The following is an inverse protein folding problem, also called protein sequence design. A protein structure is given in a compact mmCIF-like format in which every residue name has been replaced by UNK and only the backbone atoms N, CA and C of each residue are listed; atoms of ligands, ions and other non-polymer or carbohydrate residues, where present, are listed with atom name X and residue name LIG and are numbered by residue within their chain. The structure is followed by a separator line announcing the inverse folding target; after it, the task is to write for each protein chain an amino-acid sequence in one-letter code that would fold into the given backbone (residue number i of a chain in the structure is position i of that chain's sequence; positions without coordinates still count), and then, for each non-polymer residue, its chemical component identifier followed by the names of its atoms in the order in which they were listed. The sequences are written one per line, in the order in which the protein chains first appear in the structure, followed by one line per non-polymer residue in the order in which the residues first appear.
data_IF_531487620434
#
_entry.id   IF_531487620434
#
_cell.length_a   1.000
_cell.length_b   1.000
_cell.length_c   1.000
_cell.angle_alpha   90.00
_cell.angle_beta   90.00
_cell.angle_gamma   90.00
#
_symmetry.space_group_name_H-M   'P 1'
#
loop_
_entity.id
_entity.type
_entity.pdbx_description
1 polymer ?
#
# COMPACT_ATOMS: atom_id res chain seq x y z
N UNK A 1 18.27 -23.63 5.14
CA UNK A 1 17.89 -23.49 4.14
C UNK A 1 17.07 -24.24 3.62
N UNK A 2 17.69 -25.79 3.33
CA UNK A 2 17.45 -26.73 2.85
C UNK A 2 15.83 -27.57 3.27
N UNK A 3 16.24 -27.64 4.56
CA UNK A 3 15.18 -28.22 5.38
C UNK A 3 13.84 -27.67 5.43
N UNK A 4 14.28 -26.26 5.14
CA UNK A 4 13.06 -24.74 5.85
C UNK A 4 12.25 -25.13 3.80
N UNK A 5 13.17 -24.88 3.25
CA UNK A 5 12.05 -25.34 1.82
C UNK A 5 11.25 -26.85 1.32
N UNK A 6 12.44 -27.90 2.04
CA UNK A 6 11.38 -28.68 2.05
C UNK A 6 10.21 -28.84 2.85
N UNK A 7 10.30 -28.55 4.02
CA UNK A 7 9.00 -28.54 4.92
C UNK A 7 7.74 -28.00 4.43
N UNK A 8 8.40 -26.78 3.99
CA UNK A 8 7.48 -25.67 3.16
C UNK A 8 6.33 -25.85 1.83
N UNK A 9 7.35 -26.77 0.91
CA UNK A 9 7.04 -27.27 -0.53
C UNK A 9 6.29 -28.05 0.03
N UNK A 10 5.66 -29.25 1.45
CA UNK A 10 5.36 -30.56 1.77
C UNK A 10 4.11 -29.69 2.52
N UNK A 11 4.06 -28.71 3.01
CA UNK A 11 2.90 -28.14 3.65
C UNK A 11 2.21 -27.48 2.36
N UNK A 12 2.81 -27.00 1.50
CA UNK A 12 1.87 -26.36 0.30
C UNK A 12 1.18 -27.77 -0.58
N UNK A 13 1.72 -28.36 -0.91
CA UNK A 13 1.12 -29.85 -0.95
C UNK A 13 0.23 -30.32 -0.13
N UNK A 14 -0.02 -30.11 0.69
CA UNK A 14 -1.11 -30.46 1.67
C UNK A 14 -1.85 -29.35 1.71
N UNK A 15 -1.99 -28.15 0.97
CA UNK A 15 -2.72 -26.76 1.22
C UNK A 15 -2.89 -26.12 2.64
N UNK A 16 -1.61 -26.52 3.45
CA UNK A 16 -1.73 -25.56 4.34
C UNK A 16 -0.25 -24.99 4.80
N UNK A 17 -0.13 -24.03 5.80
CA UNK A 17 1.35 -24.03 6.56
C UNK A 17 1.68 -24.11 7.54
N UNK A 18 2.24 -25.17 7.90
CA UNK A 18 2.17 -25.74 9.51
C UNK A 18 2.67 -24.80 9.85
N UNK A 19 3.44 -23.85 9.92
CA UNK A 19 4.15 -22.99 10.86
C UNK A 19 3.69 -21.33 11.04
N UNK A 20 3.23 -21.35 10.29
CA UNK A 20 2.29 -19.95 9.98
C UNK A 20 1.26 -19.59 10.00
N UNK A 21 0.57 -20.89 9.42
CA UNK A 21 -1.10 -20.95 9.28
C UNK A 21 -1.19 -20.06 7.65
N UNK A 22 -0.74 -19.59 7.27
CA UNK A 22 -0.92 -18.87 5.67
C UNK A 22 -1.53 -19.76 5.45
N UNK A 23 -2.76 -19.28 4.43
CA UNK A 23 -3.46 -19.97 2.96
C UNK A 23 -3.58 -19.34 1.81
N UNK A 24 -3.20 -18.25 1.87
CA UNK A 24 -3.02 -17.24 0.52
C UNK A 24 -1.57 -16.52 0.75
N UNK A 25 -1.31 -16.41 -1.01
CA UNK A 25 -0.25 -15.02 -0.74
C UNK A 25 -0.22 -14.05 -0.36
N UNK A 26 -1.54 -13.44 -0.91
CA UNK A 26 -1.22 -11.82 -0.01
C UNK A 26 -3.26 -11.76 -0.04
N UNK A 27 -3.15 -11.09 1.24
CA UNK A 27 -4.99 -10.66 1.12
C UNK A 27 -6.12 -11.50 0.79
N UNK A 28 -6.01 -13.14 1.21
CA UNK A 28 -6.74 -13.85 0.82
C UNK A 28 -6.77 -13.88 -0.46
N UNK A 29 -5.85 -13.98 -1.09
CA UNK A 29 -5.71 -13.89 -2.84
C UNK A 29 -4.62 -14.72 -3.01
N UNK A 30 -4.56 -15.45 -4.62
CA UNK A 30 -3.47 -16.02 -4.57
C UNK A 30 -3.05 -17.72 -3.82
N UNK A 31 -3.05 -19.02 -4.38
CA UNK A 31 -2.74 -19.76 -3.82
C UNK A 31 -1.14 -19.92 -3.46
N UNK A 32 -0.52 -20.61 -2.50
CA UNK A 32 0.68 -21.08 -1.88
C UNK A 32 1.06 -21.77 -3.01
N UNK A 33 2.36 -21.41 -3.54
CA UNK A 33 3.28 -22.09 -4.59
C UNK A 33 4.13 -22.61 -4.15
N UNK A 34 4.77 -23.51 -4.73
CA UNK A 34 6.20 -24.16 -4.14
C UNK A 34 7.25 -23.70 -4.54
N UNK A 35 8.30 -23.78 -4.28
CA UNK A 35 10.05 -23.22 -4.23
C UNK A 35 10.72 -24.30 -5.05
N UNK A 36 10.83 -24.57 -5.79
CA UNK A 36 11.12 -25.79 -6.44
C UNK A 36 12.44 -25.76 -7.39
N UNK A 37 12.36 -24.68 -7.99
CA UNK A 37 13.32 -24.27 -9.32
C UNK A 37 14.93 -23.56 -9.12
N UNK A 38 15.61 -23.62 -9.23
CA UNK A 38 16.53 -23.02 -8.83
C UNK A 38 16.76 -21.97 -10.17
N UNK A 39 17.59 -21.00 -10.00
CA UNK A 39 19.07 -20.67 -8.71
C UNK A 39 17.65 -19.75 -7.41
N UNK A 40 17.87 -19.52 -6.65
CA UNK A 40 17.16 -19.34 -5.54
C UNK A 40 18.07 -18.25 -4.60
N UNK A 41 17.36 -16.98 -4.54
CA UNK A 41 17.77 -15.73 -3.38
C UNK A 41 16.98 -15.65 -2.37
N UNK A 42 18.06 -15.26 -1.33
CA UNK A 42 17.89 -15.07 0.02
C UNK A 42 17.77 -13.23 0.60
N UNK A 43 16.92 -13.09 0.62
CA UNK A 43 16.95 -11.34 1.73
C UNK A 43 16.57 -11.50 2.83
N UNK A 44 17.91 -10.84 3.61
CA UNK A 44 17.16 -10.77 5.33
C UNK A 44 15.94 -8.96 5.11
N UNK A 45 15.38 -9.86 5.71
CA UNK A 45 13.81 -8.67 5.79
C UNK A 45 13.43 -8.44 7.17
N UNK A 46 13.71 -7.80 7.49
CA UNK A 46 12.51 -6.54 8.65
C UNK A 46 11.18 -6.01 8.29
N UNK A 47 10.16 -5.94 9.56
CA UNK A 47 9.20 -5.42 9.29
C UNK A 47 9.39 -3.87 9.88
N UNK A 48 8.83 -3.20 8.55
CA UNK A 48 8.93 -1.52 8.41
C UNK A 48 7.61 -0.96 8.41
N UNK A 49 7.57 0.29 9.30
CA UNK A 49 6.26 0.85 8.29
C UNK A 49 7.04 1.80 6.97
N UNK A 50 6.04 1.82 6.25
CA UNK A 50 6.32 1.85 4.88
C UNK A 50 5.67 3.36 4.41
N UNK A 51 4.64 3.38 5.03
CA UNK A 51 3.94 4.56 4.92
C UNK A 51 2.18 4.67 5.92
N UNK A 52 1.72 5.48 5.46
CA UNK A 52 0.31 5.23 6.40
C UNK A 52 -0.67 5.87 5.27
N UNK A 53 -2.33 5.56 5.76
CA UNK A 53 -3.57 5.95 5.14
C UNK A 53 -4.30 6.72 5.38
N UNK A 54 -4.01 6.96 6.95
CA UNK A 54 -4.47 8.61 7.64
C UNK A 54 -3.69 9.55 7.24
N UNK A 55 -4.62 10.74 7.05
CA UNK A 55 -4.33 11.86 6.74
C UNK A 55 -5.13 12.74 6.42
N UNK A 56 -4.89 13.95 6.10
CA UNK A 56 -5.68 15.33 5.90
C UNK A 56 -6.96 15.01 4.75
N UNK A 57 -8.18 15.19 4.60
CA UNK A 57 -9.23 14.87 3.46
C UNK A 57 -9.14 15.84 2.23
N UNK A 58 -9.11 15.12 1.76
CA UNK A 58 -9.06 16.36 0.44
C UNK A 58 -10.15 15.80 -0.39
N UNK A 59 -11.03 17.11 -0.90
CA UNK A 59 -12.14 16.50 -1.77
C UNK A 59 -10.88 16.48 -3.65
N UNK A 60 -11.82 15.95 -5.12
CA UNK A 60 -11.19 16.19 -5.88
C UNK A 60 -10.43 17.18 -6.38
N UNK A 61 -10.23 18.22 -5.80
CA UNK A 61 -9.66 19.40 -6.41
C UNK A 61 -8.28 20.16 -5.65
N UNK A 62 -7.89 18.98 -4.79
CA UNK A 62 -6.79 18.90 -3.81
C UNK A 62 -7.14 19.86 -2.71
N UNK A 63 -8.81 20.39 -2.31
CA UNK A 63 -8.84 21.15 -0.77
C UNK A 63 -8.99 20.38 0.26
N UNK A 64 -8.20 20.84 1.20
CA UNK A 64 -8.91 20.31 2.90
C UNK A 64 -10.10 20.59 2.96
N UNK A 65 -10.63 19.32 3.43
CA UNK A 65 -11.64 19.60 4.42
C UNK A 65 -11.62 19.09 5.48
N UNK A 66 -12.48 20.15 6.28
CA UNK A 66 -12.42 19.99 7.83
C UNK A 66 -13.27 18.51 8.68
N UNK A 67 -13.40 18.46 9.55
CA UNK A 67 -14.03 17.35 10.39
C UNK A 67 -15.55 17.59 10.49
N UNK A 68 -16.05 18.81 9.80
CA UNK A 68 -17.37 18.74 9.64
C UNK A 68 -18.10 18.92 8.14
N UNK A 69 -16.92 18.28 7.15
CA UNK A 69 -16.99 18.28 6.14
C UNK A 69 -16.86 19.81 4.85
N UNK A 70 -16.73 20.69 5.32
CA UNK A 70 -16.43 22.13 4.76
C UNK A 70 -14.93 22.00 4.26
N UNK A 71 -15.11 22.79 2.97
CA UNK A 71 -13.59 23.16 2.39
C UNK A 71 -12.91 24.29 3.35
N UNK A 72 -11.81 24.24 3.70
CA UNK A 72 -11.20 25.11 4.44
C UNK A 72 -10.31 26.25 3.09
N UNK A 73 -11.40 27.44 3.50
CA UNK A 73 -10.74 28.37 2.04
C UNK A 73 -8.82 28.33 2.34
N UNK A 74 -8.68 28.41 0.73
CA UNK A 74 -7.09 28.48 0.72
C UNK A 74 -6.38 27.58 0.92
N UNK A 75 -6.63 26.49 1.89
CA UNK A 75 -6.04 25.21 2.39
C UNK A 75 -5.89 24.21 1.68
N UNK A 76 -4.75 23.85 0.44
CA UNK A 76 -4.79 22.83 -0.27
C UNK A 76 -3.53 21.43 -0.12
N UNK A 77 -3.85 19.96 -0.21
CA UNK A 77 -2.53 19.07 0.03
C UNK A 77 -2.59 18.57 -0.86
N UNK A 78 -1.46 17.62 -1.06
CA UNK A 78 -1.15 16.32 -1.79
C UNK A 78 -0.18 15.96 -0.87
N UNK A 79 0.33 14.71 -1.85
CA UNK A 79 1.23 13.77 -1.32
C UNK A 79 0.73 12.94 -0.27
N UNK A 80 1.73 12.20 0.63
CA UNK A 80 1.78 11.16 1.97
C UNK A 80 0.91 11.72 3.07
N UNK A 81 0.80 13.59 2.64
CA UNK A 81 0.16 13.84 4.19
C UNK A 81 -1.36 13.85 4.12
N UNK A 82 -2.02 13.42 2.84
CA UNK A 82 -3.36 13.19 2.61
C UNK A 82 -3.77 11.74 2.51
N UNK A 83 -4.90 11.39 3.28
CA UNK A 83 -5.28 10.11 3.65
C UNK A 83 -6.09 9.53 2.66
N UNK A 84 -7.10 8.29 2.68
CA UNK A 84 -8.05 8.11 2.06
C UNK A 84 -7.64 7.54 0.68
N UNK A 85 -7.03 7.72 0.42
CA UNK A 85 -6.92 7.21 -1.31
C UNK A 85 -6.91 5.62 -1.61
N UNK A 86 -5.56 4.94 -0.36
CA UNK A 86 -5.04 3.66 -0.46
C UNK A 86 -5.99 2.67 -0.39
N UNK A 87 -7.64 2.67 0.34
CA UNK A 87 -8.47 2.10 1.05
C UNK A 87 -7.80 0.88 1.34
N UNK A 88 -7.80 -0.21 1.94
CA UNK A 88 -7.51 -1.46 2.89
C UNK A 88 -6.31 -2.38 2.39
N UNK A 89 -5.63 -1.39 1.05
CA UNK A 89 -3.99 -1.97 0.89
C UNK A 89 -3.49 -0.91 -0.08
N UNK A 90 -2.15 -0.63 0.07
CA UNK A 90 -1.02 -0.06 -0.72
C UNK A 90 -0.46 -0.82 -2.12
N UNK A 91 -1.11 -0.19 -3.35
CA UNK A 91 -0.74 -0.63 -4.47
C UNK A 91 0.99 0.15 -5.15
N UNK A 92 1.81 -0.95 -4.98
CA UNK A 92 3.17 -0.25 -5.39
C UNK A 92 3.23 1.23 -6.47
N UNK A 93 3.72 1.89 -6.20
CA UNK A 93 3.91 3.14 -7.07
C UNK A 93 2.89 4.46 -7.30
N UNK A 94 1.89 3.84 -6.16
CA UNK A 94 0.88 4.88 -5.83
C UNK A 94 0.57 6.22 -5.40
N UNK A 95 1.74 5.82 -4.55
CA UNK A 95 2.41 6.91 -3.62
C UNK A 95 2.88 8.03 -4.27
N UNK A 96 3.88 7.63 -5.59
CA UNK A 96 4.16 8.39 -6.11
C UNK A 96 3.02 9.14 -7.13
N UNK A 97 2.03 8.31 -7.81
CA UNK A 97 1.04 8.32 -8.56
C UNK A 97 -0.15 10.17 -7.76
N UNK A 98 -0.34 9.38 -6.38
CA UNK A 98 -1.13 10.33 -5.71
C UNK A 98 -0.50 11.85 -4.96
N UNK A 99 1.23 11.64 -4.90
CA UNK A 99 1.72 12.93 -4.71
C UNK A 99 1.91 13.93 -6.02
N UNK A 100 2.22 13.09 -7.43
CA UNK A 100 2.28 13.94 -8.87
C UNK A 100 0.65 14.39 -9.53
N UNK A 101 -0.14 13.76 -9.47
CA UNK A 101 -1.40 13.64 -9.80
C UNK A 101 -2.31 15.40 -8.88
N UNK A 102 -2.42 14.56 -7.58
CA UNK A 102 -2.67 15.89 -6.58
C UNK A 102 -1.76 16.98 -6.15
N UNK A 103 -0.70 17.01 -6.75
CA UNK A 103 0.20 18.25 -6.29
C UNK A 103 -0.10 19.15 -7.18
N UNK A 104 0.38 18.44 -8.83
CA UNK A 104 -0.39 19.39 -10.08
C UNK A 104 -2.03 19.88 -9.33
N UNK A 105 -2.77 19.37 -8.79
CA UNK A 105 -3.85 20.20 -9.04
C UNK A 105 -4.05 20.44 -7.77
N UNK A 106 -3.65 20.47 -7.11
CA UNK A 106 -3.34 21.64 -5.79
C UNK A 106 -2.47 22.94 -6.11
N UNK A 107 -1.90 22.81 -7.12
CA UNK A 107 -1.01 24.05 -7.54
C UNK A 107 -1.42 24.72 -8.46
N UNK A 108 -2.38 24.17 -9.53
CA UNK A 108 -3.03 24.83 -10.69
C UNK A 108 -4.45 25.58 -9.79
N UNK A 109 -5.21 24.81 -9.10
CA UNK A 109 -6.63 25.21 -7.90
C UNK A 109 -6.45 26.51 -6.83
N UNK A 110 -4.95 26.17 -6.26
CA UNK A 110 -4.13 27.39 -5.72
C UNK A 110 -3.93 28.36 -6.36
N UNK A 111 -3.65 28.75 -7.97
CA UNK A 111 -2.93 29.22 -8.82
C UNK A 111 -4.60 30.25 -9.27
N UNK A 112 -5.72 29.39 -9.41
CA UNK A 112 -6.72 30.28 -10.19
C UNK A 112 -7.18 30.66 -8.55
N UNK A 113 -7.14 30.28 -7.53
CA UNK A 113 -8.15 30.88 -6.24
C UNK A 113 -7.71 32.35 -5.95
N UNK A 114 -6.23 33.08 -6.66
CA UNK A 114 -5.45 34.38 -6.37
C UNK A 114 -6.20 35.26 -7.75
#
# INVERSE_FOLDING_TARGET
MQRFLKKYNEDVAKGTDSKFGRQYLEGKVGKLVKIEKAPFFVFPTSSVIFGTYCGLLINAYAQVIDVFGDVIPGLYAAGEVTGGLHGAGYMSGSGYAKALSFGRVAGQKAFQAN
#
